data_IF_563262058529
#
_entry.id   IF_563262058529
#
_cell.length_a   1.000
_cell.length_b   1.000
_cell.length_c   1.000
_cell.angle_alpha   90.00
_cell.angle_beta   90.00
_cell.angle_gamma   90.00
#
_symmetry.space_group_name_H-M   'P 1'
#
loop_
_entity.id
_entity.type
_entity.pdbx_description
1 polymer ?
#
# COMPACT_ATOMS: atom_id res chain seq x y z
N UNK A 1 -46.34 -41.40 6.62
CA UNK A 1 -46.84 -42.73 5.77
C UNK A 1 -46.57 -42.04 4.51
N UNK A 2 -46.98 -42.80 3.32
CA UNK A 2 -46.56 -42.93 1.70
C UNK A 2 -44.56 -42.48 1.05
N UNK A 3 -44.64 -43.69 1.21
CA UNK A 3 -43.30 -43.75 -0.05
C UNK A 3 -44.02 -44.39 -1.18
N UNK A 4 -43.20 -43.89 -2.22
CA UNK A 4 -43.07 -43.93 -3.57
C UNK A 4 -41.92 -44.40 -4.39
N UNK A 5 -41.43 -45.25 -4.95
CA UNK A 5 -40.24 -46.23 -5.53
C UNK A 5 -39.98 -45.62 -6.52
N UNK A 6 -38.85 -46.53 -7.38
CA UNK A 6 -38.49 -47.06 -8.96
C UNK A 6 -37.57 -45.32 -9.62
N UNK A 7 -36.85 -45.90 -10.62
CA UNK A 7 -36.15 -46.98 -10.62
C UNK A 7 -34.75 -46.86 -11.82
N UNK A 8 -32.99 -47.14 -11.77
CA UNK A 8 -32.59 -46.78 -12.86
C UNK A 8 -33.04 -48.10 -14.26
N UNK A 9 -32.61 -47.95 -15.77
CA UNK A 9 -32.17 -48.37 -15.93
C UNK A 9 -30.19 -48.63 -16.67
N UNK A 10 -29.86 -49.83 -16.47
CA UNK A 10 -28.30 -50.14 -17.36
C UNK A 10 -28.37 -50.45 -18.84
N UNK A 11 -27.29 -49.77 -19.34
CA UNK A 11 -27.37 -50.29 -20.79
C UNK A 11 -25.80 -49.85 -21.15
N UNK A 12 -25.03 -51.22 -21.67
CA UNK A 12 -23.84 -51.19 -22.17
C UNK A 12 -23.13 -51.15 -23.19
N UNK A 13 -21.51 -51.13 -23.57
CA UNK A 13 -20.59 -51.53 -24.13
C UNK A 13 -20.93 -50.93 -25.71
N UNK A 14 -19.10 -50.80 -25.86
CA UNK A 14 -18.32 -51.34 -27.41
C UNK A 14 -18.43 -50.19 -28.29
N UNK A 15 -17.76 -49.84 -29.49
CA UNK A 15 -16.53 -49.99 -29.60
C UNK A 15 -15.63 -49.69 -30.64
N UNK A 16 -14.31 -49.04 -30.64
CA UNK A 16 -13.38 -48.78 -31.74
C UNK A 16 -13.64 -47.86 -33.10
N UNK A 17 -12.82 -47.24 -33.17
CA UNK A 17 -11.44 -47.41 -34.27
C UNK A 17 -10.92 -46.36 -35.33
N UNK A 18 -9.77 -45.85 -35.51
CA UNK A 18 -8.54 -45.48 -36.28
C UNK A 18 -9.20 -44.90 -37.48
N UNK A 19 -8.37 -43.69 -37.58
CA UNK A 19 -7.46 -43.00 -39.35
C UNK A 19 -7.18 -41.80 -38.52
N UNK A 20 -5.59 -41.59 -38.81
CA UNK A 20 -4.42 -41.60 -39.46
C UNK A 20 -4.35 -40.16 -40.55
N UNK A 21 -3.01 -40.05 -40.06
CA UNK A 21 -2.29 -38.75 -41.16
C UNK A 21 -2.93 -38.03 -42.34
N UNK A 22 -1.63 -36.66 -41.77
CA UNK A 22 -1.54 -35.87 -43.19
C UNK A 22 -0.55 -34.24 -42.98
N UNK A 23 -0.14 -33.99 -42.08
CA UNK A 23 1.07 -33.07 -43.13
C UNK A 23 1.49 -32.26 -42.11
N UNK A 24 3.10 -32.33 -42.29
CA UNK A 24 4.14 -31.04 -41.49
C UNK A 24 4.02 -29.77 -41.78
N UNK A 25 3.31 -28.95 -41.30
CA UNK A 25 3.13 -27.86 -41.33
C UNK A 25 4.62 -27.12 -40.41
N UNK A 26 5.60 -26.53 -40.34
CA UNK A 26 6.65 -25.70 -39.75
C UNK A 26 5.85 -24.69 -38.99
N UNK A 27 6.32 -24.06 -37.93
CA UNK A 27 5.66 -22.86 -36.88
C UNK A 27 5.19 -21.40 -37.47
N UNK A 28 4.37 -21.04 -37.33
CA UNK A 28 4.81 -19.70 -37.09
C UNK A 28 5.95 -18.71 -36.26
N UNK A 29 7.28 -18.16 -37.06
CA UNK A 29 7.81 -17.36 -35.88
C UNK A 29 7.84 -17.11 -34.79
N UNK A 30 9.15 -16.93 -34.18
CA UNK A 30 8.82 -16.81 -32.50
C UNK A 30 8.71 -15.34 -32.39
N UNK A 31 7.51 -15.24 -31.61
CA UNK A 31 7.32 -14.59 -30.46
C UNK A 31 8.54 -14.28 -29.74
N UNK A 32 9.27 -13.66 -29.88
CA UNK A 32 10.43 -13.59 -29.00
C UNK A 32 9.38 -13.36 -27.55
N UNK A 33 9.04 -13.91 -26.90
CA UNK A 33 8.20 -13.51 -25.12
C UNK A 33 10.00 -12.42 -25.12
N UNK A 34 9.99 -11.33 -25.25
CA UNK A 34 10.60 -10.20 -24.55
C UNK A 34 10.03 -10.76 -22.89
N UNK A 35 10.88 -11.35 -21.87
CA UNK A 35 10.50 -11.54 -20.40
C UNK A 35 10.32 -10.30 -19.73
N UNK A 36 9.06 -10.05 -20.57
CA UNK A 36 8.98 -8.30 -19.23
C UNK A 36 8.73 -9.06 -17.96
N UNK A 37 9.59 -8.41 -17.21
CA UNK A 37 10.31 -8.38 -16.00
C UNK A 37 9.17 -7.87 -15.17
N UNK A 38 8.39 -8.52 -14.29
CA UNK A 38 7.43 -7.93 -13.62
C UNK A 38 7.76 -8.07 -11.78
N UNK A 39 7.44 -7.03 -10.75
CA UNK A 39 8.02 -7.13 -9.83
C UNK A 39 6.82 -6.06 -9.08
N UNK A 40 6.07 -6.99 -7.55
CA UNK A 40 5.58 -6.28 -6.89
C UNK A 40 5.86 -5.67 -5.69
N UNK A 41 6.24 -4.85 -5.35
CA UNK A 41 5.87 -4.22 -4.43
C UNK A 41 4.71 -3.44 -3.12
N UNK A 42 4.88 -4.43 -2.38
CA UNK A 42 4.32 -3.84 -1.19
C UNK A 42 4.54 -2.25 -0.28
N UNK A 43 3.83 -1.87 -0.17
CA UNK A 43 3.51 -0.71 0.50
C UNK A 43 2.83 -0.33 1.66
N UNK A 44 3.54 -0.36 3.03
CA UNK A 44 2.24 -0.33 4.02
C UNK A 44 1.96 1.32 4.20
N UNK A 45 0.75 1.79 5.02
CA UNK A 45 0.42 3.52 5.49
C UNK A 45 0.18 3.12 6.56
N UNK A 46 0.92 3.81 7.49
CA UNK A 46 0.53 4.21 8.95
C UNK A 46 0.44 5.46 9.40
N UNK A 47 -0.57 5.97 10.53
CA UNK A 47 -0.47 7.18 10.73
C UNK A 47 -1.85 7.40 11.84
N UNK A 48 -2.27 8.29 12.86
CA UNK A 48 -3.32 8.47 12.81
C UNK A 48 -4.80 8.74 12.12
N UNK A 49 -5.99 8.53 12.77
CA UNK A 49 -7.08 8.70 11.89
C UNK A 49 -7.23 10.26 10.94
N UNK A 50 -7.88 9.90 10.14
CA UNK A 50 -8.22 11.46 9.27
C UNK A 50 -6.83 12.55 9.51
N UNK A 51 -5.91 12.08 9.21
CA UNK A 51 -4.99 12.37 8.40
C UNK A 51 -4.70 12.87 7.03
N UNK A 52 -5.69 11.67 6.01
CA UNK A 52 -5.65 11.38 4.27
C UNK A 52 -4.31 10.65 4.24
N UNK A 53 -4.52 9.38 4.98
CA UNK A 53 -3.82 8.65 3.96
C UNK A 53 -4.58 7.47 3.40
N UNK A 54 -6.08 7.22 3.53
CA UNK A 54 -6.89 6.83 1.96
C UNK A 54 -7.16 7.74 0.94
N UNK A 55 -6.99 8.82 1.07
CA UNK A 55 -7.57 10.41 -0.09
C UNK A 55 -5.97 10.22 -0.57
N UNK A 56 -4.77 9.49 0.15
CA UNK A 56 -3.36 9.70 -0.86
C UNK A 56 -3.62 8.44 -1.31
N UNK A 57 -4.05 7.21 -1.38
CA UNK A 57 -4.08 5.92 -1.76
C UNK A 57 -5.36 5.82 -2.76
N UNK A 58 -6.34 6.57 -2.43
CA UNK A 58 -7.23 6.43 -3.69
C UNK A 58 -6.91 7.66 -5.04
N UNK A 59 -6.14 8.69 -4.22
CA UNK A 59 -5.72 9.98 -5.40
C UNK A 59 -4.56 9.16 -6.76
N UNK A 60 -4.02 8.27 -5.45
CA UNK A 60 -2.50 8.06 -6.33
C UNK A 60 -3.34 6.60 -7.28
N UNK A 61 -4.23 5.95 -6.79
CA UNK A 61 -4.60 4.64 -8.15
C UNK A 61 -5.56 4.99 -8.94
N UNK A 62 -6.64 6.02 -8.41
CA UNK A 62 -8.02 6.33 -9.17
C UNK A 62 -7.43 7.59 -10.20
N UNK A 63 -6.73 8.60 -9.51
CA UNK A 63 -6.50 9.86 -10.31
C UNK A 63 -7.71 10.81 -9.79
N UNK A 64 -8.67 10.55 -9.08
CA UNK A 64 -9.97 11.22 -8.53
C UNK A 64 -9.65 11.61 -6.91
N UNK A 65 -10.11 12.41 -6.59
CA UNK A 65 -10.65 12.97 -4.97
C UNK A 65 -11.53 13.00 -4.93
N UNK A 66 -12.07 12.50 -3.32
CA UNK A 66 -13.31 12.94 -2.95
C UNK A 66 -13.52 12.92 -1.48
N UNK A 67 -14.37 14.42 -1.56
CA UNK A 67 -14.41 15.29 -0.39
C UNK A 67 -14.96 14.52 0.69
N UNK A 68 -15.78 13.76 0.36
CA UNK A 68 -17.02 12.69 1.39
C UNK A 68 -16.20 11.87 1.62
N UNK A 69 -15.45 11.94 3.09
CA UNK A 69 -14.88 11.89 4.06
C UNK A 69 -15.46 10.44 4.40
N UNK A 70 -14.94 9.02 3.93
CA UNK A 70 -15.40 7.51 4.43
C UNK A 70 -14.41 6.96 5.77
N UNK A 71 -14.61 6.42 6.48
CA UNK A 71 -13.46 6.37 7.87
C UNK A 71 -13.09 4.85 6.88
N UNK A 72 -11.72 4.66 6.79
CA UNK A 72 -11.37 3.21 6.99
C UNK A 72 -11.22 2.77 8.03
N UNK A 73 -11.96 1.74 7.90
CA UNK A 73 -12.37 0.48 9.18
C UNK A 73 -11.42 -0.86 8.89
N UNK A 74 -10.36 -0.93 9.67
CA UNK A 74 -9.68 -1.96 10.17
C UNK A 74 -8.51 -1.48 8.49
N UNK A 75 -8.22 -2.66 7.55
CA UNK A 75 -7.45 -2.18 6.59
C UNK A 75 -7.90 -2.24 5.20
N UNK A 76 -7.48 -1.72 4.61
CA UNK A 76 -8.28 -1.17 3.00
C UNK A 76 -6.46 -1.67 1.89
N UNK A 77 -6.95 -1.93 0.75
CA UNK A 77 -5.42 -2.29 -0.32
C UNK A 77 -6.25 -2.18 -1.53
N UNK A 78 -5.19 -1.61 -2.05
CA UNK A 78 -5.45 -0.76 -3.55
C UNK A 78 -4.13 -1.29 -4.57
N UNK A 79 -3.96 -1.50 -5.71
CA UNK A 79 -2.72 -1.38 -6.69
C UNK A 79 -2.77 -0.71 -7.76
N UNK A 80 -1.87 -0.26 -7.72
CA UNK A 80 -1.28 0.83 -8.70
C UNK A 80 0.13 -0.16 -9.85
N UNK A 81 -0.30 -0.19 -11.22
CA UNK A 81 0.56 -0.77 -12.23
C UNK A 81 1.03 -0.12 -12.86
N UNK A 82 2.65 0.40 -12.99
CA UNK A 82 3.36 1.65 -14.04
C UNK A 82 4.31 0.49 -14.80
N UNK A 83 4.64 1.25 -15.51
CA UNK A 83 5.57 0.69 -16.56
C UNK A 83 6.95 1.46 -16.64
N UNK A 84 8.07 0.88 -15.64
CA UNK A 84 9.31 1.59 -16.02
C UNK A 84 10.34 0.67 -16.85
N UNK A 85 10.69 1.52 -18.51
CA UNK A 85 11.15 0.77 -19.22
C UNK A 85 10.79 -0.78 -19.73
N UNK A 86 11.67 -1.71 -19.31
CA UNK A 86 10.70 -3.50 -19.63
C UNK A 86 10.42 -3.62 -18.43
N UNK A 87 10.00 -3.13 -17.50
CA UNK A 87 9.38 -3.73 -16.25
C UNK A 87 8.10 -2.88 -15.69
N UNK A 88 7.40 -4.18 -15.67
CA UNK A 88 5.44 -3.79 -14.83
C UNK A 88 6.26 -3.84 -13.49
N UNK A 89 6.09 -2.98 -12.71
CA UNK A 89 6.28 -2.19 -11.40
C UNK A 89 4.18 -2.09 -11.04
N UNK A 90 3.89 -3.37 -10.14
CA UNK A 90 2.84 -3.33 -8.81
C UNK A 90 2.73 -2.94 -7.70
N UNK A 91 2.35 -1.80 -7.52
CA UNK A 91 2.35 -1.51 -6.28
C UNK A 91 1.06 -1.48 -5.55
N UNK A 92 1.38 -2.92 -4.59
CA UNK A 92 0.51 -3.09 -3.45
C UNK A 92 0.29 -2.09 -2.19
N UNK A 93 -0.66 -1.41 -2.21
CA UNK A 93 -0.81 -0.03 -1.38
C UNK A 93 -1.68 -0.34 -0.31
N UNK A 94 -1.37 -0.36 1.32
CA UNK A 94 -2.34 -1.20 2.08
C UNK A 94 -2.17 0.37 2.86
N UNK A 95 -3.98 0.69 3.24
CA UNK A 95 -3.70 1.90 4.08
C UNK A 95 -4.83 1.19 5.66
N UNK A 96 -3.96 1.79 6.96
CA UNK A 96 -4.50 0.83 8.24
C UNK A 96 -5.38 1.80 8.69
N UNK A 97 -7.12 1.84 9.01
CA UNK A 97 -7.56 2.53 9.89
C UNK A 97 -6.77 3.32 11.06
N UNK A 98 -7.12 4.53 11.29
CA UNK A 98 -5.96 4.98 12.10
C UNK A 98 -6.73 5.20 13.20
N UNK A 99 -7.50 4.35 13.52
CA UNK A 99 -8.08 4.47 14.98
C UNK A 99 -7.31 3.78 15.64
N UNK A 100 -7.38 3.71 17.22
CA UNK A 100 -6.39 2.77 18.32
C UNK A 100 -7.10 1.19 18.13
N UNK A 101 -8.13 1.18 18.27
CA UNK A 101 -9.24 -0.04 17.74
C UNK A 101 -8.46 -0.95 16.62
N UNK A 102 -7.51 -0.55 15.52
CA UNK A 102 -7.30 -1.47 14.71
C UNK A 102 -5.69 -1.41 14.84
N UNK A 103 -4.93 -1.11 15.70
CA UNK A 103 -3.46 -1.36 15.86
C UNK A 103 -3.04 -2.73 15.99
N UNK A 104 -4.11 -3.83 16.30
CA UNK A 104 -3.73 -5.21 16.18
C UNK A 104 -4.06 -5.70 14.47
N UNK A 105 -4.38 -4.61 14.07
CA UNK A 105 -4.02 -5.29 12.07
C UNK A 105 -3.06 -4.63 11.64
N UNK A 106 -2.17 -4.07 12.44
CA UNK A 106 -0.61 -3.69 12.16
C UNK A 106 0.06 -4.55 11.26
N UNK A 107 0.32 -5.81 11.61
CA UNK A 107 0.81 -6.99 10.94
C UNK A 107 0.78 -7.42 9.58
N UNK A 108 -1.14 -6.94 8.81
CA UNK A 108 -1.40 -7.00 8.12
C UNK A 108 -1.06 -5.64 6.78
N UNK A 109 -0.64 -4.64 7.14
CA UNK A 109 0.10 -3.81 6.63
C UNK A 109 1.64 -4.14 6.19
N UNK A 110 2.14 -4.18 7.59
CA UNK A 110 4.21 -4.36 8.28
C UNK A 110 4.85 -5.72 7.69
N UNK A 111 3.71 -6.38 7.45
CA UNK A 111 4.73 -7.63 7.59
C UNK A 111 4.79 -7.79 5.76
N UNK A 112 6.28 -8.52 5.51
CA UNK A 112 6.58 -8.52 3.89
C UNK A 112 6.68 -6.72 3.10
N UNK A 113 5.81 -5.50 3.69
CA UNK A 113 6.08 -4.34 2.87
C UNK A 113 7.85 -4.25 2.73
N UNK A 114 8.28 -3.30 1.55
CA UNK A 114 9.23 -3.69 1.20
C UNK A 114 9.71 -1.29 1.76
N UNK A 115 8.34 -0.69 1.82
CA UNK A 115 8.09 0.30 2.17
C UNK A 115 7.07 0.79 2.92
N UNK A 116 7.26 1.37 4.14
CA UNK A 116 6.07 1.76 5.08
C UNK A 116 6.26 3.34 5.19
N UNK A 117 5.30 3.95 4.89
CA UNK A 117 4.52 5.57 4.42
C UNK A 117 4.18 5.88 5.72
N UNK A 118 5.27 6.31 7.04
CA UNK A 118 4.69 7.27 8.08
C UNK A 118 3.74 8.43 8.00
N UNK A 119 2.83 8.47 7.79
CA UNK A 119 1.92 9.59 7.66
C UNK A 119 1.54 10.65 8.61
N UNK A 120 1.89 11.87 8.78
CA UNK A 120 1.01 13.25 9.88
C UNK A 120 0.35 13.82 9.17
N UNK A 121 -0.53 14.54 9.36
CA UNK A 121 -1.51 15.81 9.02
C UNK A 121 -0.41 17.08 9.32
N UNK A 122 -0.33 18.10 8.52
CA UNK A 122 0.55 19.06 8.60
C UNK A 122 0.02 19.95 9.21
N UNK A 123 -1.52 20.05 9.12
CA UNK A 123 -2.43 21.29 9.93
C UNK A 123 -2.80 20.73 11.45
N UNK A 124 -1.90 19.79 11.91
CA UNK A 124 -2.27 18.97 13.46
C UNK A 124 -0.83 18.58 13.65
N UNK A 125 -0.26 19.23 14.88
CA UNK A 125 0.50 19.17 15.01
C UNK A 125 0.85 17.37 16.15
N UNK A 126 -0.44 17.56 16.40
CA UNK A 126 -0.21 16.48 17.35
C UNK A 126 0.52 15.01 16.76
N UNK A 127 -0.33 14.80 15.64
CA UNK A 127 -0.68 13.55 14.81
C UNK A 127 1.29 13.21 14.43
N UNK A 128 2.07 14.31 14.23
CA UNK A 128 3.51 14.04 14.04
C UNK A 128 3.86 13.83 15.37
N UNK A 129 3.66 13.78 16.42
CA UNK A 129 4.01 12.99 17.84
C UNK A 129 3.90 11.78 18.12
N UNK A 130 2.26 11.50 17.54
CA UNK A 130 2.02 10.11 17.75
C UNK A 130 3.02 8.85 16.48
N UNK A 131 3.69 9.65 15.13
CA UNK A 131 4.57 9.11 14.51
C UNK A 131 5.77 8.16 15.25
N UNK A 132 6.20 8.40 16.04
CA UNK A 132 6.98 7.86 17.19
C UNK A 132 6.72 6.14 17.56
N UNK A 133 5.45 6.35 18.28
CA UNK A 133 4.68 4.86 18.37
C UNK A 133 4.38 4.24 17.19
N UNK A 134 3.63 5.03 16.36
CA UNK A 134 3.71 4.22 14.86
C UNK A 134 5.00 3.56 14.64
N UNK A 135 5.87 4.42 14.83
CA UNK A 135 7.25 3.44 13.66
C UNK A 135 7.85 2.91 15.22
N UNK A 136 7.77 2.96 16.21
CA UNK A 136 7.87 1.65 17.09
C UNK A 136 7.04 0.81 17.32
N UNK A 137 6.22 0.56 17.43
CA UNK A 137 5.30 -0.52 16.55
C UNK A 137 5.34 -1.03 15.45
N UNK A 138 5.23 -0.40 14.49
CA UNK A 138 5.66 -1.15 12.91
C UNK A 138 7.12 -1.66 12.67
N UNK A 139 8.33 -1.15 13.29
CA UNK A 139 9.13 -1.73 13.91
C UNK A 139 8.97 -3.22 14.41
N UNK A 140 8.46 -3.35 15.44
CA UNK A 140 8.02 -4.44 16.05
C UNK A 140 7.83 -5.74 14.62
N UNK A 141 7.06 -5.18 13.87
CA UNK A 141 6.61 -6.45 12.89
C UNK A 141 7.41 -6.15 11.39
N UNK A 142 8.08 -4.95 10.91
CA UNK A 142 8.78 -5.22 10.08
C UNK A 142 10.44 -4.25 10.56
N UNK A 143 11.19 -4.89 10.44
CA UNK A 143 12.66 -4.39 10.66
C UNK A 143 13.35 -4.15 9.20
N UNK A 144 13.58 -4.28 7.88
CA UNK A 144 13.60 -4.40 7.12
C UNK A 144 12.82 -3.00 6.35
N UNK A 145 11.86 -3.04 6.27
CA UNK A 145 11.02 -1.70 5.43
C UNK A 145 11.89 -0.47 5.30
N UNK A 146 12.16 0.16 4.39
CA UNK A 146 12.21 1.20 4.15
C UNK A 146 11.17 2.58 4.60
N UNK A 147 11.78 3.43 5.80
CA UNK A 147 10.97 4.18 6.02
C UNK A 147 10.75 5.29 5.36
N UNK A 148 9.91 6.08 5.10
CA UNK A 148 9.27 7.39 4.83
C UNK A 148 8.04 8.14 5.58
N UNK A 149 9.23 9.43 5.91
CA UNK A 149 7.69 10.14 6.54
C UNK A 149 7.32 11.08 5.71
N UNK A 150 5.92 11.12 5.31
CA UNK A 150 5.13 11.94 5.14
C UNK A 150 4.37 13.02 5.53
N UNK A 151 4.06 14.76 5.47
CA UNK A 151 3.33 15.22 5.47
C UNK A 151 2.01 15.59 4.70
N UNK A 152 0.87 15.53 4.75
CA UNK A 152 -0.43 15.55 4.06
C UNK A 152 -1.04 16.71 4.83
N UNK A 153 -2.56 17.47 3.99
CA UNK A 153 -3.02 18.55 3.75
C UNK A 153 -1.80 19.71 3.56
N UNK A 154 -0.54 19.72 2.60
CA UNK A 154 0.11 20.39 2.37
C UNK A 154 -0.75 21.90 2.06
N UNK A 155 -2.01 21.36 1.24
CA UNK A 155 -2.92 22.95 1.07
C UNK A 155 -3.19 23.16 2.04
N UNK A 156 -3.84 22.83 3.41
CA UNK A 156 -3.96 23.52 4.43
C UNK A 156 -2.76 24.09 5.44
N UNK A 157 -1.92 23.61 5.21
CA UNK A 157 -0.76 24.17 5.80
C UNK A 157 -0.06 25.04 4.92
N UNK A 158 -0.13 25.65 3.71
CA UNK A 158 0.55 26.56 2.72
C UNK A 158 -0.31 27.60 3.20
N UNK A 159 -1.70 27.77 3.65
CA UNK A 159 -2.18 28.49 3.91
C UNK A 159 -2.05 29.48 5.81
N UNK A 160 -1.37 28.55 6.15
CA UNK A 160 -1.05 28.94 7.61
C UNK A 160 0.27 30.40 7.87
N UNK A 161 0.40 31.31 8.86
CA UNK A 161 1.25 31.93 9.15
C UNK A 161 2.99 31.48 8.73
N UNK A 162 3.77 32.40 8.43
CA UNK A 162 4.73 31.89 8.37
C UNK A 162 5.25 31.05 9.57
N UNK A 163 5.12 32.14 10.68
CA UNK A 163 5.78 31.87 11.96
C UNK A 163 5.12 29.97 12.53
N UNK A 164 3.65 29.79 12.23
CA UNK A 164 3.70 28.50 12.47
C UNK A 164 4.09 27.59 11.59
N UNK A 165 4.06 27.48 10.31
CA UNK A 165 5.31 26.81 9.41
C UNK A 165 6.32 26.43 9.69
N UNK A 166 7.13 27.21 10.52
CA UNK A 166 8.54 27.13 10.64
C UNK A 166 8.57 26.28 12.46
N UNK A 167 7.48 26.66 13.08
CA UNK A 167 7.18 25.97 14.09
C UNK A 167 7.19 24.17 13.51
N UNK A 168 6.11 24.23 12.77
CA UNK A 168 5.72 23.00 12.49
C UNK A 168 7.12 22.07 11.76
N UNK A 169 7.52 22.92 10.92
CA UNK A 169 8.83 22.64 9.94
C UNK A 169 10.54 22.08 10.80
N UNK A 170 10.47 22.83 11.98
CA UNK A 170 11.24 22.78 13.16
C UNK A 170 11.59 21.18 13.85
N UNK A 171 10.30 20.77 14.14
CA UNK A 171 9.62 19.55 14.28
C UNK A 171 10.29 18.03 13.63
N UNK A 172 9.98 18.32 12.50
CA UNK A 172 9.93 17.08 11.24
C UNK A 172 11.95 17.33 10.69
N UNK A 173 12.41 18.56 10.97
CA UNK A 173 13.78 18.51 10.24
C UNK A 173 14.89 18.97 11.85
N UNK A 174 15.12 18.08 12.71
CA UNK A 174 15.67 18.33 14.04
C UNK A 174 17.00 18.85 13.37
N UNK A 175 17.23 20.02 13.71
CA UNK A 175 18.56 20.70 12.88
C UNK A 175 19.68 20.51 13.36
N UNK A 176 20.94 19.92 12.77
CA UNK A 176 21.84 20.06 13.40
C UNK A 176 22.39 21.28 13.42
N UNK A 177 22.86 21.47 14.73
CA UNK A 177 23.23 23.24 14.86
C UNK A 177 22.43 23.92 15.14
N UNK A 178 22.51 24.20 16.48
CA UNK A 178 22.43 25.56 17.32
C UNK A 178 23.78 25.75 17.53
N UNK A 179 24.10 26.92 17.14
CA UNK A 179 25.70 27.71 17.44
C UNK A 179 25.89 26.97 19.04
N UNK A 180 26.26 26.22 19.86
CA UNK A 180 26.79 26.56 21.22
C UNK A 180 27.33 27.23 21.89
N UNK A 181 26.86 28.20 22.40
CA UNK A 181 27.19 29.26 22.65
C UNK A 181 28.63 29.51 23.59
N UNK A 182 29.40 29.95 22.76
CA UNK A 182 31.10 29.73 23.53
C UNK A 182 31.10 30.39 24.46
N UNK A 183 31.84 30.24 25.22
CA UNK A 183 32.54 30.47 26.78
C UNK A 183 32.26 32.15 26.56
N UNK A 184 31.56 32.45 27.32
CA UNK A 184 31.98 34.39 27.97
C UNK A 184 33.44 34.01 28.13
N UNK A 185 34.36 34.94 27.67
CA UNK A 185 35.74 35.38 28.08
C UNK A 185 35.17 36.86 28.74
N UNK A 186 35.33 36.46 30.09
CA UNK A 186 36.29 37.49 30.80
C UNK A 186 36.38 36.91 32.24
#
# INVERSE_FOLDING_TARGET
MSNSTASMPTGSSSSSSTNTAGGPTNPPSGAQNEDKNSVVIKVGMVGDSQIGKTSLMVKYVEGSFDEDYIQTLGVNFMEKTISIRNTEITFSIWDLGGQREFVNMLPLVCNDAVAILFMFDLSRKSTLNSIKEWYRQARGFNKTAIPFLIGTKYDHFAAFSKDEQEEITRQVHPSPLAPSDGPSQR
#
